data_IF_336292963332
#
_entry.id   IF_336292963332
#
_cell.length_a   1.000
_cell.length_b   1.000
_cell.length_c   1.000
_cell.angle_alpha   90.00
_cell.angle_beta   90.00
_cell.angle_gamma   90.00
#
_symmetry.space_group_name_H-M   'P 1'
#
loop_
_entity.id
_entity.type
_entity.pdbx_description
1 polymer ?
#
# COMPACT_ATOMS: atom_id res chain seq x y z
N UNK A 1 25.41 -4.19 -7.97
CA UNK A 1 25.15 -5.58 -7.18
C UNK A 1 23.32 -5.84 -7.67
N UNK A 2 23.16 -6.84 -8.45
CA UNK A 2 21.60 -6.93 -9.03
C UNK A 2 21.03 -7.98 -7.60
N UNK A 3 20.19 -6.52 -6.78
CA UNK A 3 19.16 -7.57 -6.61
C UNK A 3 18.20 -8.72 -6.76
N UNK A 4 18.25 -9.85 -5.71
CA UNK A 4 18.07 -10.83 -6.16
C UNK A 4 16.01 -10.38 -6.35
N UNK A 5 15.57 -10.87 -7.55
CA UNK A 5 14.43 -10.89 -7.78
C UNK A 5 13.91 -9.77 -8.50
N UNK A 6 15.05 -9.29 -9.05
CA UNK A 6 14.09 -8.09 -9.51
C UNK A 6 14.04 -8.25 -11.43
N UNK A 7 14.91 -9.42 -11.87
CA UNK A 7 14.22 -9.80 -13.38
C UNK A 7 12.82 -10.22 -13.06
N UNK A 8 12.63 -10.75 -12.22
CA UNK A 8 11.23 -11.94 -12.08
C UNK A 8 10.13 -10.74 -11.96
N UNK A 9 10.59 -9.67 -10.59
CA UNK A 9 9.40 -8.72 -10.20
C UNK A 9 9.02 -7.57 -12.04
N UNK A 10 10.21 -7.79 -12.72
CA UNK A 10 10.40 -7.13 -13.81
C UNK A 10 9.45 -7.71 -15.14
N UNK A 11 9.37 -8.65 -15.14
CA UNK A 11 8.90 -9.83 -16.19
C UNK A 11 7.39 -10.09 -15.59
N UNK A 12 6.80 -10.25 -14.65
CA UNK A 12 5.94 -10.35 -14.01
C UNK A 12 4.80 -9.20 -14.06
N UNK A 13 5.69 -8.13 -13.98
CA UNK A 13 4.82 -6.44 -13.71
C UNK A 13 4.96 -6.35 -15.07
N UNK A 14 5.15 -6.39 -16.46
CA UNK A 14 4.93 -6.27 -17.24
C UNK A 14 3.40 -6.81 -17.96
N UNK A 15 3.49 -8.49 -17.56
CA UNK A 15 2.50 -9.19 -17.70
C UNK A 15 1.16 -8.56 -17.31
N UNK A 16 1.61 -8.44 -16.08
CA UNK A 16 0.33 -7.78 -15.03
C UNK A 16 -0.23 -6.46 -15.83
N UNK A 17 0.85 -5.39 -15.98
CA UNK A 17 0.37 -4.38 -17.43
C UNK A 17 -0.30 -4.38 -18.37
N UNK A 18 0.15 -5.27 -18.94
CA UNK A 18 -1.03 -5.94 -20.38
C UNK A 18 -2.16 -6.38 -19.97
N UNK A 19 -2.10 -7.66 -18.97
CA UNK A 19 -3.83 -7.75 -18.27
C UNK A 19 -4.30 -6.81 -17.34
N UNK A 20 -3.84 -6.11 -17.28
CA UNK A 20 -4.56 -5.30 -16.16
C UNK A 20 -4.74 -3.50 -17.21
N UNK A 21 -4.66 -3.55 -18.66
CA UNK A 21 -4.40 -2.33 -19.06
C UNK A 21 -5.34 -0.98 -18.85
N UNK A 22 -6.81 -1.49 -19.00
CA UNK A 22 -8.20 -0.91 -18.54
C UNK A 22 -8.23 -0.47 -17.15
N UNK A 23 -7.58 -1.20 -16.60
CA UNK A 23 -7.67 -0.55 -14.85
C UNK A 23 -6.29 0.14 -14.71
N UNK A 24 -5.25 0.54 -15.25
CA UNK A 24 -4.05 0.88 -15.34
C UNK A 24 -4.59 2.58 -16.29
N UNK A 25 -5.29 2.05 -17.30
CA UNK A 25 -5.49 3.57 -18.26
C UNK A 25 -6.54 4.59 -17.47
N UNK A 26 -8.04 3.72 -16.69
CA UNK A 26 -8.38 4.32 -15.53
C UNK A 26 -7.64 5.30 -14.39
N UNK A 27 -7.12 4.27 -13.86
CA UNK A 27 -5.92 5.16 -12.83
C UNK A 27 -4.98 6.69 -12.89
N UNK A 28 -4.44 6.34 -14.20
CA UNK A 28 -4.02 7.43 -15.21
C UNK A 28 -4.88 8.61 -15.41
N UNK A 29 -5.79 8.25 -16.06
CA UNK A 29 -6.47 9.26 -16.13
C UNK A 29 -7.30 10.03 -15.01
N UNK A 30 -7.53 9.18 -13.34
CA UNK A 30 -8.04 9.78 -12.68
C UNK A 30 -6.96 10.11 -11.84
N UNK A 31 -5.94 9.52 -11.41
CA UNK A 31 -4.92 10.53 -10.48
C UNK A 31 -3.15 10.83 -11.06
N UNK A 32 -3.43 10.63 -12.57
CA UNK A 32 -2.33 11.15 -13.42
C UNK A 32 -1.02 10.01 -13.00
N UNK A 33 -0.88 9.05 -12.18
CA UNK A 33 -0.10 8.02 -11.37
C UNK A 33 -0.10 7.03 -12.92
N UNK A 34 1.19 6.86 -13.42
CA UNK A 34 1.37 5.74 -14.28
C UNK A 34 1.72 4.22 -13.63
N UNK A 35 0.85 2.93 -14.36
CA UNK A 35 1.18 1.67 -14.20
C UNK A 35 2.36 1.12 -13.67
N UNK A 36 3.61 1.72 -13.97
CA UNK A 36 4.82 1.28 -13.76
C UNK A 36 5.40 1.65 -12.32
N UNK A 37 4.57 3.07 -11.88
CA UNK A 37 4.96 3.11 -10.24
C UNK A 37 4.00 2.29 -9.41
N UNK A 38 2.79 1.79 -9.77
CA UNK A 38 1.96 0.95 -8.77
C UNK A 38 2.70 -0.35 -9.05
N UNK A 39 3.00 -0.97 -10.26
CA UNK A 39 3.42 -2.28 -10.25
C UNK A 39 4.98 -2.27 -9.23
N UNK A 40 5.36 -1.46 -9.93
CA UNK A 40 6.93 -1.14 -8.84
C UNK A 40 6.48 -0.96 -7.00
N UNK A 41 5.97 -0.19 -6.83
CA UNK A 41 5.08 -0.45 -5.07
C UNK A 41 4.47 -1.61 -5.39
N UNK A 42 3.06 -2.30 -5.68
CA UNK A 42 2.78 -3.91 -5.89
C UNK A 42 3.98 -5.06 -5.43
N UNK A 43 4.87 -4.51 -6.69
CA UNK A 43 5.77 -5.98 -6.44
C UNK A 43 6.60 -5.85 -5.74
N UNK A 44 7.09 -4.58 -5.07
CA UNK A 44 8.14 -4.88 -4.22
C UNK A 44 7.41 -4.94 -2.79
N UNK A 45 6.30 -4.17 -2.24
CA UNK A 45 5.20 -4.47 -1.62
C UNK A 45 4.87 -5.93 -0.74
N UNK A 46 4.27 -6.97 -1.96
CA UNK A 46 3.79 -7.88 -1.68
C UNK A 46 4.41 -9.25 -3.18
N UNK A 47 4.95 -8.74 -3.78
CA UNK A 47 5.45 -9.73 -5.08
C UNK A 47 3.90 -9.93 -5.83
N UNK A 48 3.22 -8.86 -5.84
CA UNK A 48 1.71 -9.26 -6.73
C UNK A 48 1.06 -9.76 -6.02
N UNK A 49 0.81 -9.53 -4.89
CA UNK A 49 0.10 -10.39 -3.66
C UNK A 49 0.41 -12.06 -3.66
N UNK A 50 1.40 -12.52 -4.22
CA UNK A 50 2.28 -13.59 -3.12
C UNK A 50 2.33 -13.37 -1.95
N UNK A 51 2.72 -13.05 -1.22
CA UNK A 51 2.67 -12.50 0.21
C UNK A 51 2.85 -11.10 0.63
N UNK A 52 1.32 -11.49 1.24
CA UNK A 52 0.22 -10.36 1.77
C UNK A 52 0.48 -10.77 3.65
N UNK A 53 0.99 -11.36 4.27
CA UNK A 53 1.37 -12.09 5.44
C UNK A 53 0.60 -12.64 5.83
N UNK A 54 0.35 -13.30 6.85
CA UNK A 54 -0.48 -13.75 7.81
C UNK A 54 -0.65 -13.99 9.36
N UNK A 55 0.19 -12.34 9.74
CA UNK A 55 0.07 -11.37 11.25
C UNK A 55 -1.59 -11.31 11.42
N UNK A 56 -2.26 -11.32 12.65
CA UNK A 56 -3.12 -10.87 12.85
C UNK A 56 -3.20 -9.19 12.93
N UNK A 57 -3.66 -8.44 12.02
CA UNK A 57 -3.22 -7.06 12.03
C UNK A 57 -3.46 -6.51 13.26
N UNK A 58 -4.46 -6.48 13.90
CA UNK A 58 -4.89 -5.42 15.03
C UNK A 58 -4.14 -5.68 16.07
N UNK A 59 -3.50 -6.89 16.74
CA UNK A 59 -2.90 -7.58 17.53
C UNK A 59 -1.20 -6.56 17.24
N UNK A 60 -0.94 -7.11 15.76
CA UNK A 60 0.69 -6.76 15.71
C UNK A 60 0.35 -5.15 15.82
N UNK A 61 -0.55 -4.36 15.29
CA UNK A 61 -0.67 -3.20 15.33
C UNK A 61 -0.35 -2.63 17.01
N UNK A 62 -1.43 -2.97 18.04
CA UNK A 62 -1.66 -2.46 19.42
C UNK A 62 -0.68 -2.74 19.82
N UNK A 63 0.41 -4.62 19.61
CA UNK A 63 1.56 -4.46 19.79
C UNK A 63 2.70 -3.33 19.35
N UNK A 64 2.97 -2.87 18.48
CA UNK A 64 3.78 -1.96 17.95
C UNK A 64 3.29 -0.72 18.62
N UNK A 65 2.24 -0.15 18.75
CA UNK A 65 1.46 1.16 19.80
C UNK A 65 2.12 0.54 20.95
N UNK A 66 2.07 -0.31 21.49
CA UNK A 66 2.45 -0.35 22.97
C UNK A 66 4.12 -0.21 23.26
N UNK A 67 5.09 -0.45 21.87
CA UNK A 67 6.15 0.24 22.17
C UNK A 67 6.53 1.27 22.22
N UNK A 68 7.15 1.64 23.15
CA UNK A 68 7.51 3.18 23.26
C UNK A 68 8.56 3.72 22.63
N UNK A 69 9.10 2.98 22.05
CA UNK A 69 10.34 3.36 20.61
C UNK A 69 9.21 3.99 19.66
N UNK A 70 8.30 3.61 19.46
CA UNK A 70 7.33 4.00 17.82
C UNK A 70 5.55 4.48 18.65
N UNK A 71 5.58 4.58 19.47
CA UNK A 71 4.18 4.95 19.90
C UNK A 71 3.42 6.30 18.85
N UNK A 72 4.72 7.18 18.80
CA UNK A 72 4.06 8.37 18.47
C UNK A 72 3.35 7.73 16.37
N UNK A 73 3.98 6.93 15.57
CA UNK A 73 3.87 6.38 14.60
C UNK A 73 2.50 5.41 14.57
N UNK A 74 2.64 4.44 15.77
CA UNK A 74 1.57 3.09 15.46
C UNK A 74 0.20 3.71 16.53
N UNK A 75 0.58 4.62 16.89
CA UNK A 75 -0.52 5.04 17.98
C UNK A 75 -1.99 5.52 17.25
N UNK A 76 -2.11 6.10 16.26
CA UNK A 76 -2.85 6.89 15.14
C UNK A 76 -3.54 5.67 14.27
N UNK A 77 -2.41 4.46 13.58
CA UNK A 77 -2.80 3.76 13.36
C UNK A 77 -3.36 2.44 13.90
N UNK A 78 -3.41 1.99 15.30
CA UNK A 78 -3.82 1.11 15.98
C UNK A 78 -5.63 1.63 16.33
N UNK A 79 -5.37 3.34 16.19
CA UNK A 79 -7.01 3.66 16.52
C UNK A 79 -7.62 3.44 15.54
N UNK A 80 -6.65 3.51 14.36
CA UNK A 80 -7.54 3.38 12.63
C UNK A 80 -7.85 1.99 12.64
N UNK A 81 -6.91 0.59 12.73
CA UNK A 81 -7.42 -0.56 13.36
C UNK A 81 -8.59 -1.05 13.89
N UNK A 82 -9.05 -0.42 15.24
CA UNK A 82 -10.55 -0.80 15.59
C UNK A 82 -11.20 0.40 14.61
N UNK A 83 -11.17 0.94 14.23
CA UNK A 83 -12.35 1.68 13.44
C UNK A 83 -12.83 1.31 12.03
N UNK A 84 -11.58 0.40 11.29
CA UNK A 84 -11.86 0.04 10.37
C UNK A 84 -12.65 -1.49 10.79
N UNK A 85 -12.60 -2.40 11.77
CA UNK A 85 -13.40 -2.88 12.42
C UNK A 85 -14.66 -2.61 12.69
N UNK A 86 -15.06 -1.49 13.26
CA UNK A 86 -16.01 -0.82 13.57
C UNK A 86 -16.84 -1.07 12.27
N UNK A 87 -16.63 -0.40 11.47
CA UNK A 87 -17.07 -0.49 9.65
C UNK A 87 -16.66 -1.39 9.15
N UNK A 88 -16.17 -2.69 9.54
CA UNK A 88 -16.46 -3.66 8.52
C UNK A 88 -15.64 -3.95 7.57
N UNK A 89 -15.01 -3.14 7.31
CA UNK A 89 -13.81 -3.58 6.58
C UNK A 89 -12.27 -4.03 6.93
N UNK A 90 -11.99 -3.90 8.50
CA UNK A 90 -11.62 -5.40 8.86
C UNK A 90 -12.44 -6.00 9.91
N UNK A 91 -11.74 -7.17 9.97
CA UNK A 91 -11.90 -8.24 11.08
C UNK A 91 -11.30 -8.49 12.21
N UNK A 92 -12.14 -8.71 13.62
CA UNK A 92 -10.61 -9.33 14.37
C UNK A 92 -9.62 -10.51 14.18
N UNK A 93 -10.23 -10.86 13.21
CA UNK A 93 -9.51 -12.31 12.11
C UNK A 93 -8.94 -11.88 11.27
N UNK A 94 -8.89 -10.69 10.79
CA UNK A 94 -7.98 -10.00 9.81
C UNK A 94 -6.50 -10.24 10.09
N UNK A 95 -6.40 -10.43 8.58
CA UNK A 95 -4.49 -10.59 8.82
C UNK A 95 -3.71 -10.08 7.58
N UNK A 96 -2.57 -9.61 8.26
CA UNK A 96 -1.89 -8.93 7.15
C UNK A 96 -0.35 -9.27 7.77
N UNK A 97 0.80 -7.95 6.95
CA UNK A 97 1.96 -8.59 7.12
C UNK A 97 2.83 -8.52 8.51
N UNK A 98 3.82 -8.36 8.79
CA UNK A 98 4.46 -8.15 10.45
C UNK A 98 4.22 -7.13 11.04
N UNK A 99 3.90 -6.16 10.40
CA UNK A 99 4.02 -4.89 11.26
C UNK A 99 2.18 -4.69 11.03
N UNK A 100 1.42 -5.12 10.70
CA UNK A 100 0.32 -4.53 10.46
C UNK A 100 -0.31 -4.18 8.79
N UNK A 101 0.63 -4.33 8.28
CA UNK A 101 0.45 -3.55 6.81
C UNK A 101 -0.58 -4.83 6.47
N UNK A 102 -1.26 -3.81 5.59
CA UNK A 102 -2.88 -4.47 4.79
C UNK A 102 -3.03 -4.74 3.34
N UNK A 103 -3.10 -6.22 2.63
CA UNK A 103 -3.36 -6.27 1.32
C UNK A 103 -2.43 -6.02 0.75
N UNK A 104 -2.80 -6.23 -0.64
CA UNK A 104 -2.06 -5.90 -1.78
C UNK A 104 -0.62 -4.90 -2.04
N UNK A 105 -0.79 -3.80 -1.68
CA UNK A 105 -0.02 -2.76 -1.29
C UNK A 105 0.54 -2.12 0.13
N UNK A 106 0.33 -2.87 0.83
CA UNK A 106 1.17 -2.75 2.28
C UNK A 106 0.68 -2.07 3.06
N UNK A 107 -0.95 -1.19 2.83
CA UNK A 107 -1.22 -0.31 3.44
C UNK A 107 -1.04 -0.12 5.32
N UNK A 108 -0.96 0.65 6.13
CA UNK A 108 -0.97 0.56 7.64
C UNK A 108 -2.57 1.07 7.90
N UNK A 109 -3.21 0.40 8.49
CA UNK A 109 -4.40 1.29 8.66
C UNK A 109 -4.94 2.92 8.82
N UNK A 110 -3.90 3.45 9.46
CA UNK A 110 -4.75 4.87 9.23
C UNK A 110 -4.24 5.53 7.33
N UNK A 111 -3.43 4.79 6.53
CA UNK A 111 -3.52 4.58 5.61
C UNK A 111 -4.77 4.43 4.54
N UNK A 112 -5.70 3.28 5.24
CA UNK A 112 -6.08 2.72 4.72
C UNK A 112 -7.73 3.53 4.81
N UNK A 113 -7.79 3.94 6.47
CA UNK A 113 -8.47 5.04 6.22
C UNK A 113 -8.78 6.71 5.59
N UNK A 114 -7.50 6.73 5.45
CA UNK A 114 -7.45 8.26 5.03
C UNK A 114 -8.02 8.16 3.23
N UNK A 115 -6.71 7.35 2.83
CA UNK A 115 -6.73 7.00 1.48
C UNK A 115 -7.44 5.72 0.94
N UNK A 116 -8.40 4.95 1.14
CA UNK A 116 -9.22 3.95 0.66
C UNK A 116 -10.33 4.11 -0.29
N UNK A 117 -10.24 3.82 -1.26
CA UNK A 117 -11.45 4.28 -2.24
C UNK A 117 -12.08 3.11 -2.41
N UNK A 118 -13.28 3.06 -2.47
CA UNK A 118 -14.59 2.44 -2.57
C UNK A 118 -14.75 1.77 -1.07
N UNK A 119 -15.27 0.35 -1.09
CA UNK A 119 -14.85 -0.52 -0.40
C UNK A 119 -13.50 -0.43 0.94
N UNK A 120 -12.81 -0.16 0.24
CA UNK A 120 -11.15 -0.31 1.28
C UNK A 120 -10.85 -1.48 1.21
N UNK A 121 -11.55 -2.61 0.95
CA UNK A 121 -10.63 -3.61 0.66
C UNK A 121 -9.27 -4.07 -0.13
N UNK A 122 -8.51 -3.75 0.72
CA UNK A 122 -7.28 -3.92 0.50
C UNK A 122 -6.23 -4.92 -0.35
N UNK A 123 -7.40 -5.64 0.14
CA UNK A 123 -7.09 -7.71 -0.79
C UNK A 123 -7.39 -7.44 -1.65
N UNK A 124 -8.53 -6.38 -1.86
CA UNK A 124 -8.94 -6.24 -3.79
C UNK A 124 -7.50 -5.57 -4.37
N UNK A 125 -7.80 -5.87 -5.62
CA UNK A 125 -6.18 -5.63 -6.48
C UNK A 125 -6.50 -4.16 -6.89
N UNK A 126 -8.11 -3.82 -7.63
CA UNK A 126 -8.08 -3.07 -8.16
C UNK A 126 -8.51 -1.79 -7.22
N UNK A 127 -9.25 -1.77 -5.83
CA UNK A 127 -9.21 -1.32 -4.77
C UNK A 127 -7.97 -0.67 -3.58
N UNK A 128 -6.86 -1.43 -4.20
CA UNK A 128 -5.25 -1.41 -3.82
C UNK A 128 -4.86 -0.34 -4.22
N UNK A 129 -4.94 -0.89 -5.67
CA UNK A 129 -4.28 0.01 -7.04
C UNK A 129 -4.65 1.68 -7.24
N UNK A 130 -5.86 1.61 -6.86
CA UNK A 130 -6.31 2.92 -7.03
C UNK A 130 -6.46 3.60 -5.56
N UNK A 131 -6.20 3.20 -4.77
CA UNK A 131 -5.80 3.53 -3.44
C UNK A 131 -4.42 3.98 -2.96
N UNK A 132 -3.08 3.30 -3.91
CA UNK A 132 -1.98 3.84 -3.57
C UNK A 132 -1.72 4.65 -4.68
N UNK A 133 -2.59 4.92 -5.67
CA UNK A 133 -2.99 6.01 -6.40
C UNK A 133 -3.31 7.17 -6.29
N UNK A 134 -4.17 7.27 -5.22
CA UNK A 134 -4.61 8.08 -4.37
C UNK A 134 -3.92 9.05 -3.16
N UNK A 135 -3.00 7.61 -2.73
CA UNK A 135 -2.41 8.15 -1.19
C UNK A 135 -1.28 8.98 -2.17
N UNK A 136 -0.46 8.74 -3.40
CA UNK A 136 0.60 9.26 -4.26
C UNK A 136 0.27 10.81 -4.82
N UNK A 137 -1.21 10.88 -5.11
CA UNK A 137 -1.73 12.20 -5.19
C UNK A 137 -1.77 12.85 -3.91
N UNK A 138 -1.99 12.76 -3.14
CA UNK A 138 -2.14 13.31 -1.65
C UNK A 138 -0.92 13.88 -1.28
N UNK A 139 0.38 13.24 -1.47
CA UNK A 139 1.63 13.36 -0.99
C UNK A 139 2.17 13.97 -2.62
N UNK A 140 1.63 15.01 -3.51
CA UNK A 140 1.99 15.89 -4.13
C UNK A 140 2.45 14.93 -5.41
N UNK A 141 1.98 14.32 -5.97
CA UNK A 141 2.22 13.54 -7.11
C UNK A 141 1.54 14.58 -8.45
N UNK A 142 2.62 14.57 -9.44
CA UNK A 142 2.24 15.69 -10.51
C UNK A 142 2.20 14.97 -11.80
N UNK A 143 0.84 14.71 -12.22
CA UNK A 143 1.12 14.18 -13.73
C UNK A 143 1.68 14.25 -15.08
N UNK A 144 2.10 13.77 -15.72
CA UNK A 144 3.18 14.56 -16.61
C UNK A 144 4.89 15.12 -16.12
N UNK A 145 5.25 14.67 -14.81
CA UNK A 145 6.23 14.77 -14.19
C UNK A 145 7.18 13.63 -14.09
N UNK A 146 8.38 13.87 -14.15
CA UNK A 146 9.48 12.75 -14.20
C UNK A 146 9.52 12.51 -12.80
N UNK A 147 10.23 11.34 -12.89
CA UNK A 147 10.71 10.55 -11.39
C UNK A 147 11.15 11.75 -10.12
N UNK A 148 12.58 12.63 -10.34
CA UNK A 148 12.67 13.42 -9.70
C UNK A 148 12.10 14.17 -9.29
N UNK A 149 10.95 15.06 -10.00
CA UNK A 149 9.62 15.76 -9.44
C UNK A 149 8.60 15.66 -8.59
N UNK A 150 8.98 13.90 -8.75
CA UNK A 150 7.98 12.96 -7.99
C UNK A 150 8.35 12.32 -6.80
N UNK A 151 9.53 12.60 -6.55
CA UNK A 151 9.94 11.78 -5.53
C UNK A 151 10.07 11.78 -3.77
N UNK A 152 9.19 13.17 -3.67
CA UNK A 152 8.68 13.54 -2.54
C UNK A 152 7.08 12.60 -2.58
N UNK A 153 6.03 12.51 -3.76
CA UNK A 153 5.22 11.32 -3.54
C UNK A 153 5.35 9.86 -2.92
N UNK A 154 6.52 9.59 -3.62
CA UNK A 154 7.14 8.30 -3.75
C UNK A 154 7.71 7.69 -2.34
N UNK A 155 8.51 8.96 -1.91
CA UNK A 155 9.06 9.19 -0.53
C UNK A 155 8.28 8.73 0.36
N UNK A 156 6.99 9.36 0.68
CA UNK A 156 5.76 9.41 1.40
C UNK A 156 5.34 8.08 1.69
N UNK A 157 5.78 7.26 0.81
CA UNK A 157 5.58 5.84 0.72
C UNK A 157 6.15 4.45 1.70
N UNK A 158 7.57 5.07 1.98
CA UNK A 158 8.34 4.30 2.76
C UNK A 158 8.94 5.06 3.90
N UNK A 159 8.34 4.29 5.39
CA UNK A 159 8.87 4.70 6.56
C UNK A 159 9.97 3.61 7.11
N UNK A 160 10.54 3.32 6.25
CA UNK A 160 11.80 2.23 6.61
C UNK A 160 12.60 2.56 8.20
N UNK A 161 12.58 3.84 8.27
CA UNK A 161 13.31 4.65 9.35
C UNK A 161 12.73 4.48 10.88
N UNK A 162 11.59 4.25 10.46
CA UNK A 162 10.33 3.84 11.61
C UNK A 162 10.66 2.17 11.87
N UNK A 163 10.79 1.30 11.35
CA UNK A 163 11.05 -0.01 11.18
C UNK A 163 12.15 -0.53 12.26
#
# INVERSE_FOLDING_TARGET
MRRRGGSAIISKGQSLKTANAALFGNIERTYGVLAGVLLAIWGMETGFGASMGNQNTVSAIVTLAYDCRRLQFFAPHAIAALKLVDNGVLSARSVGAMHGEIGQTGFLPGNVLKYGVGSRNMRDTSTALMSTANFLGAHGWRAGGGYQGNMGAIAGWNSASVY
#
